data_IF_301273505837
#
_entry.id   IF_301273505837
#
_cell.length_a   1.000
_cell.length_b   1.000
_cell.length_c   1.000
_cell.angle_alpha   90.00
_cell.angle_beta   90.00
_cell.angle_gamma   90.00
#
_symmetry.space_group_name_H-M   'P 1'
#
loop_
_entity.id
_entity.type
_entity.pdbx_description
1 polymer ?
#
# COMPACT_ATOMS: atom_id res chain seq x y z
N UNK A 1 4.89 6.61 -14.61
CA UNK A 1 3.65 6.69 -15.08
C UNK A 1 2.78 7.88 -15.06
N UNK A 2 2.56 8.54 -14.20
CA UNK A 2 2.16 10.22 -13.69
C UNK A 2 2.60 10.97 -14.60
N UNK A 3 3.93 11.29 -14.76
CA UNK A 3 4.23 12.09 -15.86
C UNK A 3 3.73 11.88 -17.27
N UNK A 4 3.59 10.83 -17.66
CA UNK A 4 3.22 10.76 -18.87
C UNK A 4 1.59 10.99 -19.20
N UNK A 5 1.25 10.72 -18.31
CA UNK A 5 -0.56 10.73 -17.69
C UNK A 5 -0.75 12.15 -17.62
N UNK A 6 -0.16 13.29 -16.74
CA UNK A 6 -0.03 14.60 -16.96
C UNK A 6 0.44 15.22 -18.15
N UNK A 7 0.86 14.14 -19.40
CA UNK A 7 1.17 14.99 -19.97
C UNK A 7 0.32 14.87 -21.48
N UNK A 8 -0.83 14.27 -21.49
CA UNK A 8 -1.32 13.02 -22.40
C UNK A 8 -0.64 12.15 -23.25
N UNK A 9 0.24 11.72 -22.52
CA UNK A 9 1.25 11.01 -23.47
C UNK A 9 0.91 9.36 -23.19
N UNK A 10 -0.21 8.97 -23.65
CA UNK A 10 -0.78 7.50 -23.78
C UNK A 10 0.43 6.42 -24.06
N UNK A 11 0.93 6.53 -25.59
CA UNK A 11 1.73 5.83 -25.95
C UNK A 11 2.80 5.12 -25.26
N UNK A 12 3.76 6.85 -24.62
CA UNK A 12 4.78 6.47 -23.65
C UNK A 12 4.42 5.73 -22.42
N UNK A 13 2.73 6.27 -21.59
CA UNK A 13 2.50 5.67 -20.45
C UNK A 13 2.59 3.44 -20.98
N UNK A 14 1.83 3.46 -21.83
CA UNK A 14 1.43 2.10 -22.47
C UNK A 14 2.84 0.98 -22.86
N UNK A 15 4.18 2.07 -23.33
CA UNK A 15 5.29 1.18 -23.23
C UNK A 15 6.07 0.68 -22.07
N UNK A 16 5.52 2.32 -21.28
CA UNK A 16 6.47 1.99 -20.13
C UNK A 16 5.55 1.06 -19.50
N UNK A 17 4.62 0.92 -19.28
CA UNK A 17 3.56 -0.34 -18.39
C UNK A 17 3.99 -1.67 -19.26
N UNK A 18 3.61 -2.08 -20.63
CA UNK A 18 4.45 -3.01 -21.24
C UNK A 18 6.08 -3.26 -20.91
N UNK A 19 6.75 -2.45 -20.34
CA UNK A 19 7.73 -2.79 -20.27
C UNK A 19 8.44 -3.12 -19.12
N UNK A 20 7.96 -2.16 -17.88
CA UNK A 20 7.40 -2.68 -16.32
C UNK A 20 7.14 -4.36 -15.96
N UNK A 21 5.85 -4.68 -16.71
CA UNK A 21 5.26 -6.30 -17.04
C UNK A 21 6.17 -7.21 -17.07
N UNK A 22 6.62 -7.07 -18.70
CA UNK A 22 7.76 -7.96 -19.05
C UNK A 22 8.87 -8.10 -18.30
N UNK A 23 9.62 -6.71 -17.51
CA UNK A 23 10.91 -7.45 -17.44
C UNK A 23 10.76 -7.41 -15.56
N UNK A 24 9.49 -6.89 -15.14
CA UNK A 24 9.65 -7.12 -13.42
C UNK A 24 8.33 -7.29 -13.17
N UNK A 25 7.68 -8.19 -14.16
CA UNK A 25 6.11 -8.81 -13.18
C UNK A 25 6.44 -10.14 -14.39
N UNK A 26 7.03 -11.22 -14.34
CA UNK A 26 6.95 -12.59 -15.53
C UNK A 26 6.23 -13.17 -15.28
N UNK A 27 5.44 -13.34 -14.14
CA UNK A 27 3.78 -14.07 -14.33
C UNK A 27 2.64 -13.40 -14.85
N UNK A 28 2.70 -11.92 -14.96
CA UNK A 28 1.94 -11.46 -15.99
C UNK A 28 2.48 -10.83 -17.14
N UNK A 29 0.69 -10.78 -18.21
CA UNK A 29 1.31 -10.53 -19.33
C UNK A 29 -0.15 -8.34 -19.74
N UNK A 30 0.19 -8.08 -20.68
CA UNK A 30 -0.06 -6.76 -20.89
C UNK A 30 -1.08 -7.01 -22.16
N UNK A 31 -2.30 -7.72 -22.93
CA UNK A 31 -2.82 -7.52 -23.54
C UNK A 31 -4.33 -7.28 -23.57
N UNK A 32 -4.87 -6.81 -22.38
CA UNK A 32 -6.12 -6.51 -22.45
C UNK A 32 -6.68 -6.02 -20.91
N UNK A 33 -7.25 -5.37 -20.89
CA UNK A 33 -7.73 -4.89 -19.47
C UNK A 33 -7.94 -5.42 -17.99
N UNK A 34 -8.23 -6.94 -18.10
CA UNK A 34 -8.39 -7.99 -17.16
C UNK A 34 -6.60 -8.31 -17.22
N UNK A 35 -5.79 -8.47 -17.68
CA UNK A 35 -4.67 -8.62 -17.66
C UNK A 35 -4.27 -7.37 -16.85
N UNK A 36 -4.24 -6.52 -17.11
CA UNK A 36 -3.79 -5.40 -16.56
C UNK A 36 -4.42 -4.85 -14.94
N UNK A 37 -5.78 -5.42 -15.04
CA UNK A 37 -6.15 -4.94 -13.38
C UNK A 37 -5.84 -6.25 -12.67
N UNK A 38 -5.26 -7.57 -13.14
CA UNK A 38 -4.99 -8.52 -12.41
C UNK A 38 -3.06 -8.56 -12.02
N UNK A 39 -2.47 -7.91 -12.64
CA UNK A 39 -1.41 -7.28 -12.35
C UNK A 39 -1.22 -5.92 -11.41
N UNK A 40 -2.38 -5.17 -11.42
CA UNK A 40 -2.75 -4.13 -10.28
C UNK A 40 -3.14 -4.77 -9.32
N UNK A 41 -3.67 -5.85 -8.77
CA UNK A 41 -4.29 -6.60 -7.89
C UNK A 41 -3.48 -7.42 -6.82
N UNK A 42 -2.35 -7.37 -7.62
CA UNK A 42 -1.21 -8.03 -7.20
C UNK A 42 -0.61 -6.79 -6.53
N UNK A 43 -0.28 -5.76 -7.15
CA UNK A 43 0.50 -4.87 -6.60
C UNK A 43 0.00 -4.29 -4.88
N UNK A 44 -1.33 -4.01 -5.47
CA UNK A 44 -2.19 -3.67 -4.05
C UNK A 44 -1.57 -4.98 -3.07
N UNK A 45 -1.57 -6.23 -3.56
CA UNK A 45 -1.78 -6.85 -2.13
C UNK A 45 -0.43 -7.38 -1.57
N UNK A 46 1.11 -6.90 -2.34
CA UNK A 46 1.84 -6.87 -2.01
C UNK A 46 2.12 -5.57 -1.42
N UNK A 47 1.63 -4.51 -1.67
CA UNK A 47 1.88 -3.40 -0.88
C UNK A 47 1.26 -3.48 0.53
N UNK A 48 -0.10 -4.13 0.63
CA UNK A 48 -0.93 -4.22 2.13
C UNK A 48 0.16 -5.45 2.80
N UNK A 49 0.69 -6.67 2.05
CA UNK A 49 1.74 -7.26 2.96
C UNK A 49 2.63 -6.35 3.83
N UNK A 50 3.50 -5.72 3.04
CA UNK A 50 4.70 -5.17 3.31
C UNK A 50 4.43 -4.09 4.30
N UNK A 51 3.24 -3.39 4.62
CA UNK A 51 2.73 -2.20 5.60
C UNK A 51 2.39 -3.48 6.50
N UNK A 52 1.49 -4.49 6.62
CA UNK A 52 1.24 -5.54 7.38
C UNK A 52 2.28 -6.01 8.05
N UNK A 53 3.74 -6.02 7.41
CA UNK A 53 4.57 -6.22 8.45
C UNK A 53 4.84 -4.85 9.16
N UNK A 54 4.76 -3.82 8.44
CA UNK A 54 5.68 -2.51 8.94
C UNK A 54 4.79 -2.46 10.50
N UNK A 55 3.85 -2.41 10.40
CA UNK A 55 2.85 -2.49 11.45
C UNK A 55 2.91 -3.80 12.65
N UNK A 56 3.15 -4.93 12.26
CA UNK A 56 3.50 -5.87 12.97
C UNK A 56 4.86 -5.83 14.10
N UNK A 57 6.08 -4.86 13.03
CA UNK A 57 7.49 -4.91 13.83
C UNK A 57 7.14 -3.78 14.50
N UNK A 58 6.40 -2.19 14.54
CA UNK A 58 6.40 -1.52 14.82
C UNK A 58 7.70 -0.09 13.62
N UNK A 59 7.58 -0.69 12.57
CA UNK A 59 8.20 0.00 11.63
C UNK A 59 7.25 1.31 10.96
N UNK A 60 8.18 2.18 11.05
CA UNK A 60 7.80 3.52 10.68
C UNK A 60 8.28 3.81 9.68
N UNK A 61 8.05 4.59 8.33
CA UNK A 61 8.85 4.56 6.67
C UNK A 61 9.04 6.53 7.38
N UNK A 62 8.18 6.96 7.86
CA UNK A 62 8.33 8.10 7.74
C UNK A 62 8.13 9.09 6.47
N UNK A 63 8.33 8.79 5.67
CA UNK A 63 8.11 9.50 4.42
C UNK A 63 7.49 8.83 2.86
N UNK A 64 6.33 8.11 2.76
CA UNK A 64 4.95 7.47 2.26
C UNK A 64 4.74 8.43 0.98
N UNK A 65 5.70 9.28 0.28
CA UNK A 65 5.44 9.76 -0.84
C UNK A 65 5.45 9.20 -2.30
N UNK A 66 4.75 8.82 -3.31
CA UNK A 66 4.41 8.23 -4.11
C UNK A 66 5.87 7.47 -5.01
N UNK A 67 6.87 8.51 -5.00
CA UNK A 67 7.92 8.18 -5.56
C UNK A 67 8.82 7.01 -4.59
N UNK A 68 8.36 7.05 -3.37
CA UNK A 68 9.20 6.55 -2.28
C UNK A 68 8.78 4.94 -1.80
N UNK A 69 7.55 4.46 -2.67
CA UNK A 69 6.68 3.80 -2.51
C UNK A 69 6.98 2.49 -4.14
N UNK A 70 7.30 1.27 -3.55
CA UNK A 70 8.14 -0.23 -4.45
C UNK A 70 6.58 -0.91 -5.12
N UNK A 71 6.24 -1.12 -6.25
CA UNK A 71 5.03 -1.45 -6.67
C UNK A 71 5.93 -2.96 -6.81
N UNK A 72 6.97 -3.58 -6.20
CA UNK A 72 7.39 -4.46 -5.63
C UNK A 72 6.52 -4.89 -4.36
N UNK A 73 6.42 -4.52 -3.74
CA UNK A 73 5.73 -4.38 -2.11
C UNK A 73 7.22 -4.38 -1.09
N UNK A 74 8.47 -3.76 -1.62
CA UNK A 74 9.52 -3.79 -0.98
C UNK A 74 9.61 -2.46 -0.38
N UNK A 75 10.17 -2.58 0.69
CA UNK A 75 10.88 -1.32 1.56
C UNK A 75 11.84 -0.48 0.76
N UNK A 76 11.85 0.75 0.34
CA UNK A 76 12.46 1.64 -0.22
C UNK A 76 12.85 2.67 0.30
N UNK A 77 13.54 3.78 -0.30
CA UNK A 77 14.22 5.34 0.50
C UNK A 77 14.01 5.05 1.93
N UNK A 78 15.10 4.58 2.63
CA UNK A 78 15.25 5.00 3.76
C UNK A 78 15.70 6.05 4.57
N UNK A 79 14.88 7.35 4.43
CA UNK A 79 15.12 8.26 4.90
C UNK A 79 14.84 8.32 6.44
N UNK A 80 13.90 9.09 7.25
CA UNK A 80 14.07 9.55 8.79
C UNK A 80 12.94 8.32 8.85
N UNK A 81 13.38 7.18 8.80
CA UNK A 81 12.58 5.76 9.41
C UNK A 81 13.15 5.65 10.92
N UNK A 82 11.97 4.86 11.55
CA UNK A 82 12.62 4.47 12.52
C UNK A 82 11.61 3.16 13.16
N UNK A 83 11.37 2.74 14.69
CA UNK A 83 10.68 1.85 15.21
C UNK A 83 10.09 2.46 16.47
N UNK A 84 8.63 2.25 16.73
CA UNK A 84 8.07 2.54 17.84
C UNK A 84 9.14 1.66 19.10
N UNK A 85 9.08 2.59 20.61
CA UNK A 85 9.81 1.79 21.17
C UNK A 85 8.44 1.47 22.40
N UNK A 86 7.83 2.59 22.72
CA UNK A 86 6.42 2.48 23.30
C UNK A 86 5.28 2.96 22.41
N UNK A 87 4.24 1.90 22.37
CA UNK A 87 3.45 2.06 21.64
C UNK A 87 2.67 3.75 21.46
N UNK A 88 2.80 4.12 20.64
CA UNK A 88 2.66 5.31 20.09
C UNK A 88 2.21 5.48 18.70
N UNK A 89 0.48 5.62 18.20
CA UNK A 89 0.16 5.30 17.27
C UNK A 89 -0.10 7.16 16.10
N UNK A 90 0.44 7.87 17.11
CA UNK A 90 1.06 9.33 16.32
C UNK A 90 2.22 9.38 16.05
N UNK A 91 3.42 8.76 16.52
CA UNK A 91 4.55 8.83 16.43
C UNK A 91 4.72 8.77 15.00
N UNK A 92 5.86 9.77 14.83
CA UNK A 92 6.16 9.90 13.68
C UNK A 92 7.83 10.16 13.59
N UNK A 93 9.43 9.46 13.09
CA UNK A 93 10.32 9.88 12.99
C UNK A 93 10.94 11.10 12.11
N UNK A 94 9.68 11.52 11.36
CA UNK A 94 10.09 12.61 10.21
C UNK A 94 9.87 14.05 10.86
N UNK A 95 11.03 14.56 11.53
CA UNK A 95 10.67 16.43 12.46
C UNK A 95 9.91 17.12 11.21
N UNK A 96 9.89 16.77 9.63
CA UNK A 96 9.19 17.63 9.32
C UNK A 96 8.16 17.65 8.81
N UNK A 97 7.72 16.45 9.57
CA UNK A 97 5.85 16.16 9.71
C UNK A 97 5.37 16.22 10.38
N UNK A 98 5.74 16.53 11.79
CA UNK A 98 5.53 16.90 13.72
C UNK A 98 4.05 17.54 13.47
N UNK A 99 4.03 18.48 12.09
CA UNK A 99 2.51 19.26 12.32
C UNK A 99 1.51 18.85 12.00
N UNK A 100 1.49 18.01 10.93
CA UNK A 100 0.49 16.81 10.00
C UNK A 100 0.19 15.27 10.69
N UNK A 101 1.74 15.06 11.24
CA UNK A 101 1.69 13.46 11.13
C UNK A 101 1.54 13.07 10.44
N UNK A 102 1.08 13.18 9.21
CA UNK A 102 1.00 12.27 7.52
C UNK A 102 1.10 11.33 7.87
N UNK A 103 2.56 10.78 8.03
CA UNK A 103 3.00 9.75 7.87
C UNK A 103 3.21 8.44 9.45
N UNK A 104 2.66 9.32 10.30
CA UNK A 104 2.60 8.53 11.90
C UNK A 104 1.87 7.27 11.61
N UNK A 105 3.11 6.03 12.64
CA UNK A 105 2.75 4.43 12.65
C UNK A 105 1.46 4.24 12.36
N UNK A 106 0.25 4.85 13.10
CA UNK A 106 -0.85 4.13 12.63
C UNK A 106 -1.69 4.63 11.27
N UNK A 107 -0.94 5.48 10.48
CA UNK A 107 -1.47 6.32 9.29
C UNK A 107 -1.19 5.41 7.80
N UNK A 108 -0.53 4.58 8.27
CA UNK A 108 0.95 3.68 7.00
C UNK A 108 -0.05 3.33 5.95
N UNK A 109 -1.32 2.28 6.72
CA UNK A 109 -1.66 1.42 6.18
C UNK A 109 -2.99 2.49 5.09
N UNK A 110 -3.45 3.59 5.77
CA UNK A 110 -4.15 4.88 4.74
C UNK A 110 -3.81 5.31 3.54
N UNK A 111 -2.37 5.83 3.83
CA UNK A 111 -1.21 6.09 3.38
C UNK A 111 -1.01 5.78 2.14
N UNK A 112 -0.89 3.68 2.10
CA UNK A 112 -0.23 3.08 1.41
C UNK A 112 -1.43 2.85 1.05
N UNK A 113 -2.60 2.67 0.81
CA UNK A 113 -3.55 2.86 0.28
C UNK A 113 -4.16 3.90 -0.84
N UNK A 114 -3.63 5.37 -0.35
CA UNK A 114 -3.63 6.77 -0.93
C UNK A 114 -2.54 6.21 -2.29
N UNK A 115 -1.49 5.62 -2.00
CA UNK A 115 -0.50 5.45 -3.22
C UNK A 115 -0.95 4.85 -3.77
N UNK A 116 -1.78 3.67 -3.15
CA UNK A 116 -2.49 2.82 -4.41
C UNK A 116 -3.30 3.77 -5.14
N UNK A 117 -4.45 4.40 -5.05
CA UNK A 117 -4.72 5.02 -5.69
C UNK A 117 -4.16 6.23 -7.06
N UNK A 118 -3.38 7.05 -6.57
CA UNK A 118 -2.14 7.32 -6.80
C UNK A 118 -1.60 6.83 -8.30
N UNK A 119 -1.48 5.71 -8.04
CA UNK A 119 -1.07 4.39 -9.38
C UNK A 119 -1.94 4.25 -10.14
N UNK A 120 -3.52 3.88 -9.66
CA UNK A 120 -4.13 3.27 -10.48
C UNK A 120 -4.91 5.12 -11.43
N UNK A 121 -4.68 5.89 -10.71
CA UNK A 121 -5.08 7.44 -11.73
C UNK A 121 -3.86 7.49 -12.33
N UNK A 122 -3.15 7.21 -12.29
CA UNK A 122 -1.72 7.25 -13.30
C UNK A 122 -2.00 6.26 -14.55
N UNK A 123 -2.30 5.35 -14.37
CA UNK A 123 -2.60 4.02 -15.44
C UNK A 123 -4.19 4.31 -16.02
N UNK A 124 -4.88 5.20 -15.44
CA UNK A 124 -6.44 4.64 -15.83
C UNK A 124 -6.75 5.06 -17.86
N UNK A 125 -5.69 5.94 -18.00
CA UNK A 125 -5.61 6.59 -19.47
C UNK A 125 -5.58 4.90 -20.45
N UNK A 126 -5.09 4.07 -19.57
CA UNK A 126 -4.53 2.90 -20.26
C UNK A 126 -6.06 1.91 -20.67
N UNK A 127 -6.80 2.02 -19.85
CA UNK A 127 -8.10 1.53 -19.65
C UNK A 127 -9.57 1.88 -20.61
N UNK A 128 -10.35 0.79 -20.97
CA UNK A 128 -11.50 1.33 -21.96
C UNK A 128 -12.43 1.68 -20.79
N UNK A 129 -12.81 1.48 -19.90
CA UNK A 129 -13.44 1.51 -18.68
C UNK A 129 -12.94 1.66 -17.41
N UNK A 130 -12.49 3.14 -17.09
CA UNK A 130 -11.54 3.54 -15.92
C UNK A 130 -12.19 3.06 -14.56
N UNK A 131 -13.36 3.20 -14.65
CA UNK A 131 -14.39 2.32 -13.31
C UNK A 131 -13.95 1.40 -12.86
N UNK A 132 -13.61 0.31 -13.42
CA UNK A 132 -13.22 -0.80 -13.05
C UNK A 132 -12.01 -0.95 -12.00
N UNK A 133 -11.23 0.14 -11.96
CA UNK A 133 -10.35 0.40 -10.96
C UNK A 133 -10.24 0.52 -9.62
N UNK A 134 -11.56 1.00 -9.33
CA UNK A 134 -11.97 0.77 -7.78
C UNK A 134 -12.18 -0.34 -7.29
N UNK A 135 -12.05 -1.36 -7.90
CA UNK A 135 -12.24 -2.73 -7.13
C UNK A 135 -10.68 -3.54 -6.76
N UNK A 136 -9.80 -2.50 -7.64
CA UNK A 136 -8.38 -2.22 -6.74
C UNK A 136 -7.90 -1.99 -5.57
N UNK A 137 -8.44 -1.25 -4.97
CA UNK A 137 -8.62 -0.42 -3.98
C UNK A 137 -9.67 -1.52 -3.06
N UNK A 138 -10.53 -1.95 -3.35
CA UNK A 138 -11.13 -2.49 -2.37
C UNK A 138 -10.27 -4.06 -1.74
N UNK A 139 -9.66 -4.52 -2.97
CA UNK A 139 -8.98 -5.50 -2.87
C UNK A 139 -7.80 -5.33 -2.04
N UNK A 140 -7.05 -3.95 -1.94
CA UNK A 140 -6.22 -2.93 -1.13
C UNK A 140 -6.61 -3.61 0.55
N UNK A 141 -7.36 -2.80 0.39
CA UNK A 141 -8.24 -2.31 1.86
C UNK A 141 -9.13 -4.50 2.43
N UNK A 142 -9.15 -4.64 1.62
CA UNK A 142 -9.64 -6.03 2.33
C UNK A 142 -7.90 -6.80 2.57
N UNK A 143 -7.66 -6.68 2.07
CA UNK A 143 -5.94 -7.66 2.24
C UNK A 143 -5.87 -7.17 3.45
N UNK A 144 -5.70 -5.83 3.23
CA UNK A 144 -4.55 -5.25 4.52
C UNK A 144 -4.97 -5.51 6.25
N UNK A 145 -6.72 -5.49 5.90
CA UNK A 145 -7.73 -5.54 6.76
C UNK A 145 -7.81 -7.25 7.70
N UNK A 146 -7.68 -8.02 6.57
CA UNK A 146 -7.14 -9.43 7.00
C UNK A 146 -6.05 -10.31 7.11
N UNK A 147 -4.82 -9.25 6.81
CA UNK A 147 -3.12 -9.50 7.41
C UNK A 147 -3.15 -8.55 8.70
N UNK A 148 -3.78 -7.57 9.12
CA UNK A 148 -4.33 -6.63 10.17
C UNK A 148 -4.57 -7.86 11.48
N UNK A 149 -5.75 -8.44 11.20
CA UNK A 149 -6.79 -9.60 12.06
C UNK A 149 -5.89 -10.74 12.47
N UNK A 150 -4.86 -11.38 11.42
CA UNK A 150 -3.88 -12.55 11.35
C UNK A 150 -2.54 -12.14 12.56
N UNK A 151 -2.17 -10.90 12.22
CA UNK A 151 -1.52 -10.34 12.88
C UNK A 151 -1.57 -10.28 14.52
N UNK A 152 -2.81 -10.13 14.80
CA UNK A 152 -3.42 -9.45 16.02
C UNK A 152 -3.65 -10.95 16.61
N UNK A 153 -4.33 -11.89 15.50
CA UNK A 153 -4.34 -13.31 16.44
C UNK A 153 -3.05 -13.84 16.37
N UNK A 154 -2.04 -13.92 15.99
CA UNK A 154 -1.05 -14.24 16.14
C UNK A 154 -0.34 -13.57 17.45
N UNK A 155 -0.26 -12.19 17.60
CA UNK A 155 0.23 -11.49 19.00
C UNK A 155 -0.59 -12.09 20.11
N UNK A 156 -1.71 -12.09 19.89
CA UNK A 156 -2.34 -12.29 21.16
C UNK A 156 -2.83 -14.21 21.26
N UNK A 157 -1.84 -15.03 20.86
CA UNK A 157 -1.94 -16.30 20.86
C UNK A 157 -3.54 -16.91 20.65
N UNK A 158 -4.31 -16.16 19.48
CA UNK A 158 -5.88 -17.05 19.09
C UNK A 158 -5.35 -17.72 18.09
N UNK A 159 -6.44 -18.53 17.57
CA UNK A 159 -6.54 -19.28 16.24
C UNK A 159 -6.84 -18.37 15.72
N UNK A 160 -7.69 -17.79 15.45
CA UNK A 160 -8.38 -15.86 14.21
C UNK A 160 -8.69 -15.24 15.47
N UNK A 161 -8.67 -13.79 14.56
CA UNK A 161 -9.58 -12.52 15.05
C UNK A 161 -10.55 -12.70 14.92
N UNK A 162 -11.66 -11.85 15.97
CA UNK A 162 -13.04 -11.87 15.79
C UNK A 162 -13.11 -10.82 16.15
N UNK A 163 -14.46 -10.37 16.04
CA UNK A 163 -15.27 -8.74 16.30
C UNK A 163 -14.95 -8.39 17.62
N UNK A 164 -15.29 -9.45 18.38
CA UNK A 164 -15.16 -9.51 19.76
C UNK A 164 -13.79 -9.33 20.59
N UNK A 165 -12.99 -9.04 19.90
CA UNK A 165 -11.34 -9.28 19.63
C UNK A 165 -10.92 -7.61 19.45
N UNK A 166 -11.74 -6.60 19.25
CA UNK A 166 -11.24 -5.82 18.66
C UNK A 166 -11.94 -4.87 20.45
N UNK A 167 -12.50 -5.00 20.96
CA UNK A 167 -12.40 -4.37 22.38
C UNK A 167 -11.28 -4.39 23.07
N UNK A 168 -10.87 -5.78 23.23
CA UNK A 168 -8.98 -6.10 23.37
C UNK A 168 -8.36 -5.38 23.47
N UNK A 169 -7.97 -5.75 21.64
CA UNK A 169 -7.29 -4.64 21.28
C UNK A 169 -7.03 -3.13 22.07
N UNK A 170 -8.24 -2.47 21.77
CA UNK A 170 -8.56 -1.26 21.91
C UNK A 170 -8.09 -0.95 23.22
N UNK A 171 -8.45 -1.58 24.20
CA UNK A 171 -8.05 -1.79 25.80
C UNK A 171 -6.29 -1.93 25.96
N UNK A 172 -5.62 -2.85 25.40
CA UNK A 172 -4.29 -2.82 25.43
C UNK A 172 -3.68 -1.49 24.25
N UNK A 173 -3.87 -0.74 23.76
CA UNK A 173 -3.56 -0.19 22.66
C UNK A 173 -4.04 1.82 23.76
N UNK A 174 -4.78 1.95 24.84
CA UNK A 174 -5.21 2.55 25.75
C UNK A 174 -4.49 3.02 27.25
#
# INVERSE_FOLDING_TARGET
FQIHTATGDTETLRKLVEHTIRNHFPAHQYSNDQQLLAWLADIAKSTATMVSHWMRVGFVHGVMNTDNMSIHGLTIDYGPYGWIEDYDPNWTPNTTDLSHRRYRFANQPRIAGWNVARLLEAIAPLFDEPEQLSQILDVYFEDIGEKQNSMWAGKLGLDRFEDADVELVRELNS
#
